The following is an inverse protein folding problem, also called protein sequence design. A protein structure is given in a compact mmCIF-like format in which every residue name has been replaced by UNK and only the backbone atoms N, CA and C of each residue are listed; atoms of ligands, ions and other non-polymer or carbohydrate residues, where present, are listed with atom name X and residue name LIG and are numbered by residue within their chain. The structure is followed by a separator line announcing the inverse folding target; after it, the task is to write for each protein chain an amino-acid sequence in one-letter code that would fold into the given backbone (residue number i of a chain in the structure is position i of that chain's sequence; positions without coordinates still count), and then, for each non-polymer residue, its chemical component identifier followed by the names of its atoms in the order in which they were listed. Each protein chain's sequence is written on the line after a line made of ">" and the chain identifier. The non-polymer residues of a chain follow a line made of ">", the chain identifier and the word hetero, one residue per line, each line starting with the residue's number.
data_IF_630488961592
#
_entry.id   IF_630488961592
#
_cell.length_a   1.000
_cell.length_b   1.000
_cell.length_c   1.000
_cell.angle_alpha   90.00
_cell.angle_beta   90.00
_cell.angle_gamma   90.00
#
_symmetry.space_group_name_H-M   'P 1'
#
loop_
_entity.id
_entity.type
_entity.pdbx_description
1 polymer ?
#
# COMPACT_ATOMS: atom_id res chain seq x y z
N UNK A 1 -9.75 7.60 2.00
CA UNK A 1 -9.34 6.83 2.83
C UNK A 1 -7.71 7.19 2.66
N UNK A 2 -6.97 7.17 4.02
CA UNK A 2 -6.29 8.08 3.82
C UNK A 2 -4.90 6.81 3.68
N UNK A 3 -4.13 6.71 2.70
CA UNK A 3 -3.03 5.72 2.79
C UNK A 3 -1.76 6.78 2.62
N UNK A 4 -0.31 5.65 3.19
CA UNK A 4 0.91 6.27 3.73
C UNK A 4 1.15 5.91 2.88
N UNK A 5 2.14 6.70 2.00
CA UNK A 5 3.37 6.83 1.00
C UNK A 5 4.18 7.81 0.92
N UNK A 6 5.34 8.15 0.77
CA UNK A 6 6.19 6.57 0.76
C UNK A 6 6.68 6.79 2.35
N UNK A 7 6.15 7.02 3.30
CA UNK A 7 6.40 7.06 4.73
C UNK A 7 5.01 7.01 5.43
N UNK A 8 5.50 6.89 6.57
CA UNK A 8 4.49 6.67 7.69
C UNK A 8 4.44 8.23 8.60
N UNK A 9 5.55 8.12 9.36
CA UNK A 9 5.84 9.88 10.16
C UNK A 9 6.91 10.52 9.37
N UNK A 10 7.04 11.82 10.11
CA UNK A 10 7.91 12.88 9.27
C UNK A 10 9.10 12.69 9.69
N UNK A 11 10.15 12.93 9.09
CA UNK A 11 11.49 12.77 8.84
C UNK A 11 12.78 13.28 7.88
N UNK A 12 13.44 12.34 7.61
CA UNK A 12 14.16 12.58 6.87
C UNK A 12 14.45 11.43 5.66
N UNK A 13 14.72 11.65 4.60
CA UNK A 13 14.57 10.84 3.44
C UNK A 13 16.25 10.02 3.62
N UNK A 14 16.42 8.93 3.54
CA UNK A 14 17.88 8.51 4.11
C UNK A 14 18.54 8.77 2.78
N UNK A 15 18.51 9.40 1.85
CA UNK A 15 19.16 9.64 0.52
C UNK A 15 19.52 10.75 0.27
N UNK A 16 20.40 12.02 0.51
CA UNK A 16 20.43 13.11 0.40
C UNK A 16 19.95 13.72 -0.97
N UNK A 17 20.51 12.92 -1.85
CA UNK A 17 20.67 13.57 -3.19
C UNK A 17 19.66 13.41 -3.98
N UNK A 18 18.61 12.44 -3.90
CA UNK A 18 16.75 12.24 -4.13
C UNK A 18 16.87 13.76 -3.62
N UNK A 19 15.83 14.51 -4.39
CA UNK A 19 15.23 15.99 -4.10
C UNK A 19 14.69 16.32 -2.47
N UNK A 20 15.51 16.87 -1.26
CA UNK A 20 14.81 17.44 -0.60
C UNK A 20 14.32 16.31 0.77
N UNK A 21 15.41 16.18 1.81
CA UNK A 21 15.13 15.26 2.91
C UNK A 21 14.37 15.67 4.29
N UNK A 22 13.02 15.91 3.69
CA UNK A 22 12.27 15.70 5.26
C UNK A 22 10.63 15.70 4.56
N UNK A 23 10.64 14.13 4.85
CA UNK A 23 9.43 13.84 4.91
C UNK A 23 7.90 14.55 5.62
N UNK A 24 6.77 14.27 5.28
CA UNK A 24 5.77 14.92 6.13
C UNK A 24 5.01 13.55 6.50
N UNK A 25 4.13 13.48 7.53
CA UNK A 25 3.56 13.12 8.14
C UNK A 25 2.43 12.04 7.33
N UNK A 26 2.34 11.18 7.21
CA UNK A 26 2.27 9.97 6.49
C UNK A 26 2.33 9.68 4.69
N UNK A 27 3.29 11.05 4.19
CA UNK A 27 3.51 11.10 3.16
C UNK A 27 2.53 11.81 2.01
N UNK A 28 2.92 11.32 0.87
CA UNK A 28 2.15 12.08 -0.31
C UNK A 28 0.66 11.79 -0.55
N UNK A 29 0.43 10.46 -0.53
CA UNK A 29 -0.90 9.66 -0.78
C UNK A 29 -2.26 10.42 -0.30
N UNK A 30 -1.98 10.87 0.89
CA UNK A 30 -2.79 11.10 2.10
C UNK A 30 -3.39 12.89 1.75
N UNK A 31 -2.30 13.48 0.84
CA UNK A 31 -2.36 14.87 0.77
C UNK A 31 -2.60 14.91 -0.91
N UNK A 32 -2.52 13.97 -1.60
CA UNK A 32 -2.50 13.61 -2.79
C UNK A 32 -4.04 13.46 -3.61
N UNK A 33 -3.70 14.14 -4.57
CA UNK A 33 -5.10 14.20 -5.60
C UNK A 33 -4.91 13.16 -6.59
N UNK A 34 -6.08 11.91 -6.67
CA UNK A 34 -6.29 10.85 -6.93
C UNK A 34 -7.34 11.45 -8.45
N UNK A 35 -6.65 10.72 -10.16
CA UNK A 35 -7.51 11.35 -10.89
C UNK A 35 -8.24 9.59 -11.13
N UNK A 36 -9.84 9.61 -11.16
CA UNK A 36 -10.18 8.29 -11.45
C UNK A 36 -9.96 8.36 -12.92
N UNK A 37 -9.31 7.13 -13.19
CA UNK A 37 -8.85 7.06 -14.62
C UNK A 37 -9.77 5.47 -15.43
N UNK A 38 -10.55 5.01 -14.33
CA UNK A 38 -11.59 3.93 -14.60
C UNK A 38 -12.37 4.17 -13.50
N UNK A 39 -13.97 3.81 -14.49
CA UNK A 39 -14.91 3.36 -13.54
C UNK A 39 -15.86 2.92 -13.87
N UNK A 40 -16.16 2.18 -13.53
CA UNK A 40 -17.28 0.88 -14.03
C UNK A 40 -18.06 0.39 -12.18
N UNK A 41 -19.49 -0.62 -12.69
CA UNK A 41 -20.18 -0.80 -11.38
C UNK A 41 -19.15 -1.71 -10.62
N UNK A 42 -18.37 -2.27 -10.96
CA UNK A 42 -17.44 -3.32 -9.83
C UNK A 42 -16.38 -2.86 -9.63
N UNK A 43 -15.49 -2.24 -10.41
CA UNK A 43 -14.12 -1.47 -10.40
C UNK A 43 -14.10 -0.08 -10.56
N UNK A 44 -12.93 0.33 -9.90
CA UNK A 44 -12.83 2.10 -9.91
C UNK A 44 -11.05 2.09 -9.94
N UNK A 45 -10.44 2.45 -10.85
CA UNK A 45 -8.85 2.26 -10.99
C UNK A 45 -8.60 4.11 -10.99
N UNK A 46 -7.99 4.58 -9.74
CA UNK A 46 -7.92 5.79 -9.42
C UNK A 46 -5.88 6.30 -9.72
N UNK A 47 -5.02 6.90 -10.41
CA UNK A 47 -4.18 7.61 -11.01
C UNK A 47 -3.35 8.58 -9.85
N UNK A 48 -2.21 8.28 -9.78
CA UNK A 48 -2.19 9.74 -8.96
C UNK A 48 0.00 10.06 -9.45
N UNK A 49 0.29 10.55 -9.90
CA UNK A 49 1.77 11.21 -9.62
C UNK A 49 2.24 11.59 -8.69
N UNK A 50 3.39 11.16 -8.18
CA UNK A 50 4.23 11.62 -7.22
C UNK A 50 4.45 13.08 -7.25
N UNK A 51 4.39 14.17 -5.74
CA UNK A 51 4.54 15.26 -5.57
C UNK A 51 6.19 15.48 -5.82
N UNK A 52 7.09 15.15 -4.81
CA UNK A 52 7.80 15.38 -4.90
C UNK A 52 9.00 14.03 -5.21
N UNK A 53 8.76 13.04 -5.39
CA UNK A 53 9.02 11.74 -6.05
C UNK A 53 8.46 11.55 -7.19
N UNK A 54 9.57 11.29 -8.07
CA UNK A 54 8.87 10.55 -9.52
C UNK A 54 8.61 9.02 -9.34
N UNK A 55 7.80 8.99 -9.38
CA UNK A 55 6.96 8.21 -9.26
C UNK A 55 5.58 8.08 -10.32
N UNK A 56 4.74 6.64 -10.53
CA UNK A 56 3.62 7.18 -10.93
C UNK A 56 2.83 5.90 -9.78
N UNK A 57 1.56 6.06 -9.44
CA UNK A 57 0.80 5.26 -8.60
C UNK A 57 -0.35 5.07 -8.97
N UNK A 58 -0.91 3.45 -9.23
CA UNK A 58 -2.22 3.36 -9.34
C UNK A 58 -3.08 2.79 -8.13
N UNK A 59 -4.46 2.78 -7.58
CA UNK A 59 -4.95 2.16 -7.24
C UNK A 59 -6.35 1.90 -7.33
N UNK A 60 -6.56 0.93 -7.57
CA UNK A 60 -7.55 -0.26 -8.12
C UNK A 60 -8.72 -1.05 -6.88
N UNK A 61 -9.70 -0.19 -6.60
CA UNK A 61 -10.90 -0.85 -6.13
C UNK A 61 -12.05 -2.09 -6.64
N UNK A 62 -11.84 -3.04 -6.27
CA UNK A 62 -12.61 -4.14 -7.18
C UNK A 62 -13.92 -4.78 -5.63
N UNK A 63 -14.52 -5.11 -6.23
CA UNK A 63 -16.03 -5.41 -5.77
C UNK A 63 -15.98 -6.71 -6.03
N UNK A 64 -15.19 -8.02 -5.58
CA UNK A 64 -15.27 -9.21 -6.08
C UNK A 64 -16.41 -10.41 -5.31
N UNK A 65 -16.76 -10.19 -4.74
CA UNK A 65 -17.98 -10.98 -3.71
C UNK A 65 -19.11 -9.85 -2.65
N UNK A 66 -19.69 -10.27 -2.28
CA UNK A 66 -21.26 -8.86 -2.08
C UNK A 66 -20.42 -8.43 -0.59
N UNK A 67 -19.25 -8.62 0.22
CA UNK A 67 -18.84 -8.09 1.18
C UNK A 67 -17.37 -8.19 1.29
N UNK A 68 -16.94 -8.67 -0.01
CA UNK A 68 -15.32 -8.60 -0.26
C UNK A 68 -14.32 -7.65 -1.24
N UNK A 69 -14.53 -6.23 -0.67
CA UNK A 69 -13.76 -5.42 -1.39
C UNK A 69 -12.23 -5.23 -1.22
N UNK A 70 -11.73 -5.69 -2.66
CA UNK A 70 -10.23 -5.41 -2.97
C UNK A 70 -9.48 -4.25 -3.04
N UNK A 71 -8.31 -3.73 -2.31
CA UNK A 71 -7.79 -2.69 -2.86
C UNK A 71 -6.39 -3.23 -3.22
N UNK A 72 -6.16 -3.15 -4.73
CA UNK A 72 -5.04 -3.55 -5.15
C UNK A 72 -4.37 -2.08 -5.64
N UNK A 73 -2.47 -2.00 -5.13
CA UNK A 73 -2.08 -0.68 -5.21
C UNK A 73 -0.61 -1.64 -6.30
N UNK A 74 -0.39 -0.30 -6.85
CA UNK A 74 0.67 -0.48 -8.17
C UNK A 74 1.67 0.97 -8.28
N UNK A 75 2.78 0.61 -8.27
CA UNK A 75 3.73 2.03 -7.74
C UNK A 75 4.85 1.59 -9.23
N UNK A 76 4.80 2.74 -9.61
CA UNK A 76 6.33 2.41 -10.76
C UNK A 76 7.12 3.59 -10.63
N UNK A 77 8.50 3.45 -10.44
CA UNK A 77 9.68 4.61 -10.24
C UNK A 77 9.80 5.15 -11.61
N UNK A 78 9.66 6.39 -11.60
CA UNK A 78 10.13 7.08 -13.19
C UNK A 78 11.49 7.99 -13.01
N UNK A 79 12.09 8.06 -12.02
CA UNK A 79 13.52 7.83 -11.41
C UNK A 79 14.72 7.28 -12.20
N UNK A 80 15.63 7.69 -12.49
CA UNK A 80 16.73 7.14 -12.92
C UNK A 80 17.36 6.41 -11.80
N UNK A 81 17.35 6.73 -10.57
CA UNK A 81 17.75 6.19 -9.36
C UNK A 81 16.54 5.35 -8.33
N UNK A 82 17.15 4.43 -7.79
CA UNK A 82 15.95 3.54 -6.87
C UNK A 82 15.68 4.59 -5.79
N UNK A 83 14.19 4.03 -5.95
CA UNK A 83 13.59 4.70 -4.91
C UNK A 83 13.01 4.02 -3.58
N UNK A 84 13.20 4.49 -2.04
CA UNK A 84 13.01 3.50 -1.04
C UNK A 84 12.05 4.45 -1.04
N UNK A 85 10.85 3.31 0.00
CA UNK A 85 9.23 3.68 0.21
C UNK A 85 9.17 2.51 1.35
N UNK A 86 8.14 3.07 2.33
CA UNK A 86 7.10 2.34 3.17
C UNK A 86 5.89 2.75 2.42
N UNK A 87 4.73 2.08 2.99
CA UNK A 87 3.27 1.72 2.39
C UNK A 87 2.72 1.19 3.13
N UNK A 88 1.65 1.37 3.49
CA UNK A 88 0.78 1.03 4.80
C UNK A 88 -0.45 1.62 4.06
N UNK A 89 -1.50 0.40 4.14
CA UNK A 89 -3.18 0.86 3.88
C UNK A 89 -3.21 1.69 5.69
N UNK A 90 -4.20 2.22 5.39
CA UNK A 90 -4.98 3.15 6.89
C UNK A 90 -6.01 2.89 6.82
N UNK A 91 -7.00 2.14 6.56
CA UNK A 91 -8.21 1.76 6.74
C UNK A 91 -8.71 2.34 8.05
N UNK A 92 -10.12 2.40 7.86
CA UNK A 92 -11.30 3.03 8.84
C UNK A 92 -12.07 2.54 8.73
N UNK A 93 -12.06 1.27 10.06
CA UNK A 93 -13.40 0.37 9.92
C UNK A 93 -15.01 0.89 10.94
N UNK A 94 -15.63 0.84 10.65
CA UNK A 94 -16.87 1.64 11.09
C UNK A 94 -17.39 0.31 12.21
N UNK A 95 -17.28 -0.03 13.77
CA UNK A 95 -17.60 -0.59 14.65
C UNK A 95 -19.02 -0.29 15.41
N UNK A 96 -19.58 -0.87 15.97
CA UNK A 96 -21.15 -0.42 16.40
C UNK A 96 -21.15 -1.08 17.78
N UNK A 97 -20.48 -1.75 18.36
CA UNK A 97 -20.27 -2.06 19.51
C UNK A 97 -19.29 -2.44 20.29
N UNK A 98 -18.77 -2.92 21.29
CA UNK A 98 -17.28 -3.41 21.47
C UNK A 98 -17.26 -4.15 20.47
N UNK A 99 -15.56 -4.69 20.75
CA UNK A 99 -15.33 -5.50 19.48
C UNK A 99 -14.01 -5.90 19.85
N UNK A 100 -13.64 -7.11 19.39
CA UNK A 100 -12.37 -7.59 19.62
C UNK A 100 -11.59 -7.60 18.60
N UNK A 101 -10.39 -7.45 18.38
CA UNK A 101 -8.87 -7.50 16.98
C UNK A 101 -8.96 -9.16 16.87
N UNK A 102 -9.59 -9.96 16.23
CA UNK A 102 -8.99 -11.27 16.52
C UNK A 102 -7.82 -11.52 15.13
N UNK A 103 -6.44 -11.68 15.94
CA UNK A 103 -5.52 -12.19 14.65
C UNK A 103 -5.50 -13.74 14.79
N UNK A 104 -4.83 -14.25 13.02
CA UNK A 104 -4.92 -15.41 13.23
C UNK A 104 -3.82 -15.85 14.57
N UNK A 105 -4.12 -17.43 14.85
CA UNK A 105 -3.32 -18.16 15.83
C UNK A 105 -2.16 -18.54 15.40
N UNK A 106 -1.73 -18.36 13.82
CA UNK A 106 -0.41 -18.71 13.39
C UNK A 106 0.23 -17.53 13.24
N UNK A 107 2.10 -17.93 13.62
CA UNK A 107 3.11 -17.29 13.44
C UNK A 107 2.85 -15.97 12.16
N UNK A 108 2.93 -14.66 13.18
CA UNK A 108 3.07 -13.67 12.29
C UNK A 108 4.16 -13.85 12.25
N UNK A 109 4.42 -13.97 10.33
CA UNK A 109 5.71 -13.90 9.81
C UNK A 109 5.59 -12.05 8.93
N UNK A 110 6.78 -11.75 9.48
CA UNK A 110 7.05 -10.45 8.84
C UNK A 110 8.17 -10.35 7.95
N UNK A 111 7.57 -10.31 6.49
CA UNK A 111 8.45 -10.04 5.29
C UNK A 111 8.56 -8.40 4.99
N UNK A 112 9.72 -8.54 5.21
CA UNK A 112 10.70 -7.19 4.99
C UNK A 112 10.95 -7.29 3.43
N UNK A 113 10.49 -6.50 2.91
CA UNK A 113 11.22 -6.03 1.29
C UNK A 113 11.14 -4.99 0.86
N UNK A 114 12.77 -4.60 0.03
CA UNK A 114 13.30 -6.07 0.13
C UNK A 114 14.00 -6.57 1.70
N UNK A 115 14.65 -7.74 1.74
CA UNK A 115 14.99 -8.27 3.17
C UNK A 115 16.09 -7.19 3.70
N UNK A 116 16.35 -7.10 5.25
CA UNK A 116 17.36 -6.57 5.62
C UNK A 116 18.64 -6.71 5.20
N UNK A 117 19.13 -5.34 4.68
CA UNK A 117 20.81 -5.62 4.12
C UNK A 117 20.84 -6.24 3.10
N UNK A 118 19.68 -6.79 2.10
CA UNK A 118 19.93 -7.21 0.80
C UNK A 118 19.38 -5.91 0.18
N UNK A 119 20.29 -5.51 -1.11
CA UNK A 119 19.64 -4.84 -2.23
C UNK A 119 19.50 -5.78 -3.42
N UNK A 120 18.43 -5.66 -4.10
CA UNK A 120 17.65 -6.34 -5.15
C UNK A 120 17.52 -5.45 -6.03
N UNK A 121 18.47 -6.05 -7.07
CA UNK A 121 17.88 -5.24 -8.64
C UNK A 121 16.23 -5.55 -8.80
N UNK A 122 16.00 -4.20 -9.49
CA UNK A 122 14.75 -4.43 -9.81
C UNK A 122 14.15 -4.80 -10.84
N UNK A 123 13.90 -6.45 -10.83
CA UNK A 123 13.06 -6.98 -11.75
C UNK A 123 11.54 -7.13 -11.28
N UNK A 124 11.39 -6.59 -12.88
CA UNK A 124 9.36 -5.82 -13.35
C UNK A 124 8.88 -7.21 -12.68
N UNK A 125 8.94 -8.23 -11.68
CA UNK A 125 7.79 -9.14 -11.51
C UNK A 125 6.89 -8.40 -10.39
N UNK A 126 5.54 -8.43 -11.01
CA UNK A 126 4.41 -8.16 -9.86
C UNK A 126 4.32 -9.08 -8.85
N UNK A 127 4.39 -8.59 -7.57
CA UNK A 127 4.24 -9.42 -6.75
C UNK A 127 3.24 -8.86 -5.75
N UNK A 128 2.36 -8.13 -6.69
CA UNK A 128 1.08 -7.81 -6.24
C UNK A 128 0.18 -9.04 -5.76
N UNK A 129 0.47 -10.16 -6.16
CA UNK A 129 -0.67 -11.64 -6.24
C UNK A 129 -0.30 -12.82 -5.39
N UNK A 130 1.11 -12.32 -4.35
CA UNK A 130 1.12 -13.59 -3.41
C UNK A 130 0.18 -13.69 -2.48
N UNK A 131 -1.23 -14.45 -2.78
CA UNK A 131 -2.19 -14.95 -2.21
C UNK A 131 -2.16 -15.62 -1.00
N UNK A 132 -2.52 -14.24 0.48
CA UNK A 132 -2.74 -14.85 1.34
C UNK A 132 -3.91 -16.01 1.28
N UNK A 133 -2.91 -17.03 2.03
CA UNK A 133 -4.23 -18.12 2.08
C UNK A 133 -5.20 -18.14 2.74
N UNK A 134 -6.54 -17.98 2.24
CA UNK A 134 -7.59 -18.24 3.22
C UNK A 134 -7.70 -18.95 4.06
N UNK A 135 -7.62 -19.21 5.15
CA UNK A 135 -7.40 -19.80 6.34
C UNK A 135 -8.86 -20.42 6.39
N UNK A 136 -9.62 -21.74 6.48
CA UNK A 136 -10.90 -21.99 6.68
C UNK A 136 -11.20 -21.55 7.96
N UNK A 137 -12.65 -20.85 7.85
CA UNK A 137 -13.06 -20.92 9.26
C UNK A 137 -13.86 -21.78 9.89
N UNK A 138 -13.60 -22.75 11.10
CA UNK A 138 -13.28 -23.39 11.55
C UNK A 138 -14.95 -23.09 12.34
N UNK A 139 -15.77 -24.45 11.94
CA UNK A 139 -17.16 -24.38 12.12
C UNK A 139 -17.25 -24.56 13.54
N UNK A 140 -18.10 -23.83 14.51
CA UNK A 140 -18.11 -23.51 15.73
C UNK A 140 -19.44 -24.65 15.55
N UNK A 141 -19.38 -25.88 16.29
CA UNK A 141 -20.76 -26.77 16.08
C UNK A 141 -21.08 -26.47 17.73
#
# INVERSE_FOLDING_TARGET
>A
MDDCFPNIEPGSYPFPDLRGGQLFQMGEWVYGAWDASQAGDETVALDQKGIRFDYFARKTYRLLEPDTLEIQYSVRNLADLPFRYLWSAHPLFAVKDEFELQLPNDEIHFKAFPGPGEYHPLVAEDQSRVAIPRLPVAGHV
#
